data_IF_214614019905
#
_entry.id   IF_214614019905
#
_cell.length_a   1.000
_cell.length_b   1.000
_cell.length_c   1.000
_cell.angle_alpha   90.00
_cell.angle_beta   90.00
_cell.angle_gamma   90.00
#
_symmetry.space_group_name_H-M   'P 1'
#
loop_
_entity.id
_entity.type
_entity.pdbx_description
1 polymer ?
#
# COMPACT_ATOMS: atom_id res chain seq x y z
N UNK A 1 14.07 3.47 10.49
CA UNK A 1 12.96 4.25 9.33
C UNK A 1 11.82 4.60 9.73
N UNK A 2 10.99 5.67 9.12
CA UNK A 2 9.98 6.39 9.23
C UNK A 2 8.74 5.25 8.39
N UNK A 3 7.30 5.12 9.14
CA UNK A 3 6.56 4.73 8.62
C UNK A 3 5.54 5.69 7.86
N UNK A 4 5.24 5.54 6.51
CA UNK A 4 3.80 6.55 6.16
C UNK A 4 2.59 5.96 5.66
N UNK A 5 1.47 6.34 6.20
CA UNK A 5 0.10 5.55 6.48
C UNK A 5 -0.35 6.43 5.38
N UNK A 6 -1.18 5.87 4.39
CA UNK A 6 -1.48 6.82 3.08
C UNK A 6 -2.99 6.28 3.36
N UNK A 7 -3.44 7.46 3.95
CA UNK A 7 -5.12 7.17 4.89
C UNK A 7 -6.09 8.56 4.37
N UNK A 8 -5.98 8.97 2.88
CA UNK A 8 -6.61 10.00 2.37
C UNK A 8 -8.20 9.92 1.81
N UNK A 9 -7.87 8.57 1.23
CA UNK A 9 -9.61 8.26 1.13
C UNK A 9 -10.97 7.90 1.33
N UNK A 10 -12.02 8.05 1.25
CA UNK A 10 -12.99 7.85 1.73
C UNK A 10 -13.46 6.67 2.15
N UNK A 11 -13.33 5.76 1.46
CA UNK A 11 -13.69 4.08 1.21
C UNK A 11 -15.06 4.02 1.17
N UNK A 12 -15.81 4.31 -0.27
CA UNK A 12 -16.80 4.68 -0.36
C UNK A 12 -17.90 3.16 -0.67
N UNK A 13 -16.81 2.50 -0.84
CA UNK A 13 -17.17 0.81 -0.51
C UNK A 13 -17.54 0.11 0.68
N UNK A 14 -17.16 0.95 1.56
CA UNK A 14 -17.63 0.22 3.46
C UNK A 14 -18.82 1.50 3.53
N UNK A 15 -19.33 2.11 2.76
CA UNK A 15 -20.98 2.65 3.73
C UNK A 15 -21.95 1.56 4.16
N UNK A 16 -22.84 2.25 4.92
CA UNK A 16 -22.89 3.43 5.52
C UNK A 16 -21.23 3.51 6.64
N UNK A 17 -20.53 2.37 6.65
CA UNK A 17 -19.41 3.08 7.94
C UNK A 17 -18.63 3.96 7.97
N UNK A 18 -18.62 4.31 6.09
CA UNK A 18 -17.49 5.32 6.09
C UNK A 18 -18.05 7.03 5.60
N UNK A 19 -19.58 7.31 6.33
CA UNK A 19 -19.96 8.44 5.86
C UNK A 19 -19.74 9.34 6.70
N UNK A 20 -19.17 9.15 7.94
CA UNK A 20 -18.90 10.16 8.93
C UNK A 20 -17.32 9.92 9.53
N UNK A 21 -16.77 9.04 8.91
CA UNK A 21 -15.07 8.82 9.41
C UNK A 21 -14.77 8.34 8.14
N UNK A 22 -13.04 8.73 8.33
CA UNK A 22 -12.33 8.06 6.78
C UNK A 22 -12.33 6.82 6.96
N UNK A 23 -11.82 5.99 5.83
CA UNK A 23 -11.78 4.38 5.70
C UNK A 23 -11.15 3.83 6.76
N UNK A 24 -9.80 4.19 7.61
CA UNK A 24 -9.06 3.77 8.34
C UNK A 24 -9.44 3.88 9.27
N UNK A 25 -10.13 4.54 9.96
CA UNK A 25 -11.42 4.33 11.11
C UNK A 25 -12.01 3.51 11.38
N UNK A 26 -12.30 2.86 10.31
CA UNK A 26 -13.41 1.52 10.13
C UNK A 26 -13.11 0.76 11.29
N UNK A 27 -13.71 -0.07 12.10
CA UNK A 27 -13.26 -0.78 13.46
C UNK A 27 -13.19 -2.15 12.75
N UNK A 28 -11.98 -3.15 12.89
CA UNK A 28 -12.04 -4.35 12.92
C UNK A 28 -11.79 -4.82 14.34
N UNK A 29 -13.04 -5.98 14.49
CA UNK A 29 -12.80 -5.74 16.00
C UNK A 29 -13.55 -5.04 17.40
N UNK A 30 -12.29 -4.57 17.73
CA UNK A 30 -12.85 -3.37 19.27
C UNK A 30 -11.79 -2.22 18.88
N UNK A 31 -10.59 -2.33 17.43
CA UNK A 31 -9.91 -1.41 17.23
C UNK A 31 -10.36 -0.78 15.94
N UNK A 32 -9.84 0.20 15.49
CA UNK A 32 -9.57 1.38 14.39
C UNK A 32 -8.48 0.43 13.44
N UNK A 33 -8.50 -0.05 12.06
CA UNK A 33 -7.58 -0.49 11.11
C UNK A 33 -6.33 0.82 11.34
N UNK A 34 -6.34 1.98 11.63
CA UNK A 34 -5.17 2.81 12.01
C UNK A 34 -4.49 2.28 13.10
N UNK A 35 -5.12 1.79 14.29
CA UNK A 35 -4.88 1.25 15.69
C UNK A 35 -4.00 0.26 15.22
N UNK A 36 -4.78 -0.58 14.80
CA UNK A 36 -3.93 -1.90 14.27
C UNK A 36 -2.24 -1.80 14.06
N UNK A 37 -2.45 -1.01 12.61
CA UNK A 37 -1.25 -0.29 12.29
C UNK A 37 -0.27 0.00 13.30
N UNK A 38 -0.56 1.57 13.87
CA UNK A 38 0.23 1.72 14.55
C UNK A 38 0.68 0.68 15.86
N UNK A 39 -0.04 0.18 16.42
CA UNK A 39 0.46 -1.21 16.83
C UNK A 39 1.60 -2.03 16.49
N UNK A 40 1.28 -2.73 15.47
CA UNK A 40 2.31 -3.62 14.91
C UNK A 40 3.67 -2.71 14.57
N UNK A 41 3.35 -1.32 14.18
CA UNK A 41 4.66 -0.41 14.13
C UNK A 41 5.40 -0.26 15.33
N UNK A 42 4.97 0.00 16.55
CA UNK A 42 5.63 0.06 17.52
C UNK A 42 6.13 -0.96 18.29
N UNK A 43 5.38 -2.36 17.86
CA UNK A 43 5.90 -3.79 18.02
C UNK A 43 7.42 -3.92 16.78
N UNK A 44 7.29 -3.51 16.26
CA UNK A 44 8.33 -3.47 15.57
C UNK A 44 9.70 -2.13 15.51
N UNK A 45 9.23 -1.67 16.69
CA UNK A 45 10.18 -0.31 16.76
C UNK A 45 10.27 0.94 16.23
N UNK A 46 9.36 1.11 15.03
CA UNK A 46 9.02 1.96 14.69
C UNK A 46 8.21 3.37 15.20
N UNK A 47 8.84 4.18 15.80
CA UNK A 47 8.37 4.89 16.18
C UNK A 47 7.81 6.62 15.68
N UNK A 48 8.51 6.74 14.40
CA UNK A 48 8.40 7.84 13.58
C UNK A 48 7.28 7.42 12.46
N UNK A 49 6.53 8.15 12.95
CA UNK A 49 5.08 7.57 11.69
C UNK A 49 4.64 8.53 11.62
N UNK A 50 3.97 9.12 10.00
CA UNK A 50 3.09 9.97 9.65
C UNK A 50 1.87 9.05 9.09
N UNK A 51 1.15 9.94 9.08
CA UNK A 51 -0.57 9.53 7.90
C UNK A 51 -0.80 10.50 7.41
N UNK A 52 -1.26 10.63 6.06
CA UNK A 52 -1.81 11.10 5.27
C UNK A 52 -3.09 10.99 4.94
N UNK A 53 -3.43 12.44 5.35
CA UNK A 53 -5.22 12.16 5.42
C UNK A 53 -5.94 13.07 4.30
N UNK A 54 -6.88 12.81 4.15
CA UNK A 54 -7.74 13.95 3.31
C UNK A 54 -9.11 13.69 3.69
N UNK A 55 -10.09 12.94 3.18
CA UNK A 55 -11.58 12.89 3.70
C UNK A 55 -11.54 12.77 4.90
N UNK A 56 -12.38 13.78 6.52
CA UNK A 56 -12.36 13.67 7.62
C UNK A 56 -10.98 13.68 8.23
N UNK A 57 -9.90 14.12 7.80
CA UNK A 57 -8.88 14.20 8.76
C UNK A 57 -8.30 15.10 9.84
N UNK A 58 -9.52 16.04 9.99
CA UNK A 58 -9.80 16.29 11.49
C UNK A 58 -9.83 15.49 13.03
N UNK A 59 -10.78 13.90 12.05
CA UNK A 59 -11.03 12.69 13.62
C UNK A 59 -8.90 12.37 14.06
N UNK A 60 -8.30 12.20 12.56
CA UNK A 60 -7.18 11.71 12.77
C UNK A 60 -6.11 12.67 13.83
N UNK A 61 -6.05 13.66 14.24
CA UNK A 61 -5.89 14.76 15.21
C UNK A 61 -5.53 14.23 16.35
N UNK A 62 -6.35 13.00 16.81
CA UNK A 62 -6.16 12.65 18.26
C UNK A 62 -5.17 11.43 18.23
N UNK A 63 -4.40 11.40 17.38
CA UNK A 63 -3.58 9.97 17.20
C UNK A 63 -2.52 10.87 17.20
N UNK A 64 -0.99 10.31 17.99
CA UNK A 64 -0.04 10.93 18.46
C UNK A 64 0.85 10.24 17.02
N UNK A 65 0.92 11.17 16.18
CA UNK A 65 1.37 10.60 14.82
C UNK A 65 1.67 12.05 13.97
N UNK A 66 2.55 12.41 13.03
CA UNK A 66 2.62 13.47 12.32
C UNK A 66 1.44 13.13 11.62
N UNK A 67 0.62 14.22 11.02
CA UNK A 67 -0.36 14.63 10.01
C UNK A 67 0.02 15.24 8.84
N UNK A 68 0.18 14.92 7.49
CA UNK A 68 -0.01 15.64 6.07
C UNK A 68 -1.36 15.37 5.83
N UNK A 69 -1.65 16.70 5.11
CA UNK A 69 -3.07 16.71 4.48
C UNK A 69 -2.95 16.23 3.23
N UNK A 70 -3.79 16.00 2.01
CA UNK A 70 -3.68 15.61 0.62
C UNK A 70 -5.34 16.79 0.60
N UNK A 71 -5.06 17.79 0.32
CA UNK A 71 -6.54 18.50 0.15
C UNK A 71 -7.14 18.00 -1.01
N UNK A 72 -6.54 17.49 -2.25
CA UNK A 72 -6.90 17.33 -3.27
C UNK A 72 -7.60 15.73 -3.10
N UNK A 73 -7.14 14.84 -1.54
CA UNK A 73 -7.88 13.28 -1.91
C UNK A 73 -9.13 12.82 -2.79
N UNK A 74 -10.24 13.91 -3.13
CA UNK A 74 -11.31 13.45 -3.42
C UNK A 74 -11.13 13.68 -5.43
N UNK A 75 -10.02 13.84 -6.10
CA UNK A 75 -9.66 14.20 -7.14
C UNK A 75 -8.18 13.22 -7.18
N UNK A 76 -7.33 12.96 -6.54
CA UNK A 76 -6.34 12.44 -6.94
C UNK A 76 -6.11 11.11 -6.47
N UNK A 77 -4.99 10.16 -6.35
CA UNK A 77 -4.90 8.86 -6.25
C UNK A 77 -3.67 8.55 -5.32
N UNK A 78 -3.43 7.54 -5.53
CA UNK A 78 -2.66 7.11 -4.24
C UNK A 78 -0.52 7.56 -3.92
N UNK A 79 -0.67 7.55 -5.46
CA UNK A 79 0.88 7.80 -5.63
C UNK A 79 0.94 9.73 -5.15
N UNK A 80 -0.06 10.52 -5.61
CA UNK A 80 -0.23 11.94 -5.27
C UNK A 80 0.01 12.32 -3.76
N UNK A 81 -0.63 11.28 -2.80
CA UNK A 81 -1.16 11.51 -1.68
C UNK A 81 0.13 11.28 -1.14
N UNK A 82 1.04 10.01 -1.49
CA UNK A 82 2.46 10.17 -1.17
C UNK A 82 3.40 11.19 -1.30
N UNK A 83 3.29 11.77 -2.73
CA UNK A 83 4.21 12.95 -2.99
C UNK A 83 3.42 14.40 -1.47
N UNK A 84 2.38 13.92 -1.17
CA UNK A 84 2.46 15.24 0.07
C UNK A 84 3.05 15.32 1.23
N UNK A 85 4.10 13.60 1.38
CA UNK A 85 5.26 13.26 2.51
C UNK A 85 6.35 13.47 1.65
N UNK A 86 6.69 14.16 0.39
CA UNK A 86 8.22 13.69 -0.42
C UNK A 86 9.00 14.70 0.70
N UNK A 87 9.06 15.31 1.21
CA UNK A 87 10.29 15.80 2.04
C UNK A 87 10.64 15.23 3.33
N UNK A 88 9.98 14.09 3.54
CA UNK A 88 10.25 13.16 4.47
C UNK A 88 10.81 12.21 4.44
N UNK A 89 11.18 12.06 2.69
CA UNK A 89 11.59 10.41 2.33
C UNK A 89 13.20 10.14 2.64
N UNK A 90 13.95 11.53 3.16
CA UNK A 90 14.98 11.60 2.88
C UNK A 90 16.23 10.24 3.42
N UNK A 91 15.84 10.06 4.50
CA UNK A 91 16.24 8.70 5.50
C UNK A 91 15.73 7.43 5.08
N UNK A 92 14.76 7.43 4.00
CA UNK A 92 14.12 6.25 3.85
C UNK A 92 12.97 5.76 4.25
N UNK A 93 12.08 4.87 4.04
CA UNK A 93 10.61 4.94 4.51
C UNK A 93 9.90 3.64 4.49
N UNK A 94 9.49 3.39 5.14
CA UNK A 94 7.98 2.13 4.84
C UNK A 94 6.68 2.76 4.28
N UNK A 95 6.09 3.00 3.65
CA UNK A 95 5.05 3.27 2.61
C UNK A 95 3.93 1.85 3.44
N UNK A 96 2.48 2.73 3.66
CA UNK A 96 1.62 1.35 4.16
C UNK A 96 0.52 1.64 3.27
N UNK A 97 0.01 0.97 2.64
CA UNK A 97 -1.98 1.65 2.97
C UNK A 97 -2.67 1.54 3.87
N UNK A 98 -3.83 2.80 4.20
CA UNK A 98 -4.35 2.92 5.34
C UNK A 98 -5.64 2.20 5.75
N UNK A 99 -5.40 0.80 4.63
CA UNK A 99 -6.76 0.06 4.75
C UNK A 99 -6.65 -1.37 4.65
N UNK A 100 -5.13 -1.67 4.86
CA UNK A 100 -4.51 -2.84 5.43
C UNK A 100 -4.00 -3.29 6.89
N UNK A 101 -4.52 -4.71 7.83
CA UNK A 101 -3.89 -4.75 8.51
C UNK A 101 -2.80 -5.53 8.42
N UNK A 102 -1.89 -5.57 9.39
CA UNK A 102 -0.61 -6.86 8.68
C UNK A 102 0.06 -7.44 10.61
N UNK A 103 0.56 -8.28 10.84
CA UNK A 103 0.84 -8.81 12.30
C UNK A 103 2.14 -7.79 12.23
N UNK A 104 3.17 -7.55 13.48
CA UNK A 104 4.37 -6.95 13.18
C UNK A 104 5.45 -8.02 12.68
N UNK A 105 5.18 -9.36 12.69
CA UNK A 105 6.02 -10.17 11.79
C UNK A 105 6.52 -9.57 10.65
N UNK A 106 5.37 -9.17 10.00
CA UNK A 106 5.59 -8.53 8.29
C UNK A 106 6.37 -7.17 8.69
N UNK A 107 5.84 -6.59 9.53
CA UNK A 107 6.95 -5.17 9.40
C UNK A 107 8.57 -6.01 10.08
N UNK A 108 8.61 -6.26 10.98
CA UNK A 108 9.65 -6.90 11.16
C UNK A 108 10.56 -7.38 10.16
N UNK A 109 9.60 -8.68 9.20
CA UNK A 109 10.78 -9.05 8.12
C UNK A 109 10.91 -7.99 7.06
N UNK A 110 10.11 -6.87 7.00
CA UNK A 110 10.25 -6.11 6.02
C UNK A 110 11.55 -4.81 6.50
N UNK A 111 11.86 -4.51 7.83
CA UNK A 111 12.62 -3.92 8.47
C UNK A 111 14.51 -4.76 7.89
N UNK A 112 13.93 -5.88 8.37
CA UNK A 112 15.61 -6.70 8.28
C UNK A 112 15.82 -6.95 6.76
N UNK A 113 14.87 -6.82 5.57
CA UNK A 113 15.45 -6.77 4.21
C UNK A 113 16.25 -5.65 4.00
N UNK A 114 17.03 -5.67 3.22
CA UNK A 114 18.36 -4.76 3.29
C UNK A 114 18.29 -4.10 1.39
N UNK A 115 17.31 -4.57 0.72
CA UNK A 115 17.53 -3.57 -0.88
C UNK A 115 16.50 -2.50 -0.46
N UNK A 116 17.35 -1.85 -1.81
CA UNK A 116 17.32 -0.32 -1.82
C UNK A 116 15.39 -0.09 -2.21
N UNK A 117 14.65 -1.27 -2.26
CA UNK A 117 13.47 -0.76 -2.62
C UNK A 117 12.66 -2.65 -2.74
N UNK A 118 12.12 -2.93 -1.32
CA UNK A 118 11.26 -3.85 -1.11
C UNK A 118 9.91 -3.62 -1.16
N UNK A 119 9.23 -4.57 -1.64
CA UNK A 119 7.81 -4.85 -2.30
C UNK A 119 6.94 -5.97 -1.67
N UNK A 120 6.29 -5.69 -0.43
CA UNK A 120 5.79 -6.99 0.55
C UNK A 120 4.49 -7.85 -0.49
N UNK A 121 4.87 -8.64 -0.69
CA UNK A 121 3.99 -9.87 -1.53
C UNK A 121 3.78 -11.10 -1.05
N UNK A 122 2.41 -11.12 -1.37
CA UNK A 122 1.61 -12.28 -0.38
C UNK A 122 1.98 -13.64 -1.39
N UNK A 123 2.58 -14.81 -0.94
CA UNK A 123 2.26 -15.95 -1.63
C UNK A 123 1.22 -16.99 -1.64
N UNK A 124 0.56 -16.92 -0.67
CA UNK A 124 -0.61 -17.44 -0.13
C UNK A 124 -1.96 -16.97 -0.71
N UNK A 125 -1.92 -15.56 -1.51
CA UNK A 125 -3.13 -14.79 -1.96
C UNK A 125 -4.02 -15.45 -2.17
N UNK A 126 -4.01 -16.58 -2.87
CA UNK A 126 -5.24 -17.38 -4.06
C UNK A 126 -6.25 -17.96 -2.53
N UNK A 127 -5.63 -18.13 -1.74
CA UNK A 127 -6.82 -18.91 -1.00
C UNK A 127 -6.96 -17.42 -0.03
N UNK A 128 -6.28 -16.30 0.12
CA UNK A 128 -7.24 -15.35 1.09
C UNK A 128 -8.26 -14.49 -0.01
N UNK A 129 -7.84 -14.59 -1.48
CA UNK A 129 -8.65 -14.12 -2.73
C UNK A 129 -9.95 -15.20 -2.79
N UNK A 130 -10.01 -16.30 -2.60
CA UNK A 130 -10.94 -16.98 -2.59
C UNK A 130 -12.16 -17.26 -1.71
N UNK A 131 -11.56 -16.58 -0.48
CA UNK A 131 -12.53 -15.96 0.33
C UNK A 131 -13.31 -14.91 0.63
N UNK A 132 -12.38 -13.49 -0.01
CA UNK A 132 -13.08 -12.87 -0.14
C UNK A 132 -13.97 -12.43 -1.71
N UNK A 133 -14.24 -13.37 -2.45
CA UNK A 133 -14.77 -13.16 -3.92
C UNK A 133 -14.98 -14.23 -4.57
N UNK A 134 -16.13 -14.34 -5.52
CA UNK A 134 -16.59 -15.43 -5.99
C UNK A 134 -15.71 -15.59 -7.45
N UNK A 135 -15.15 -14.87 -8.14
CA UNK A 135 -13.92 -14.47 -9.03
C UNK A 135 -13.10 -14.12 -8.58
N UNK A 136 -11.65 -14.58 -8.06
CA UNK A 136 -10.47 -14.01 -7.62
C UNK A 136 -10.05 -13.93 -8.88
N UNK A 137 -10.21 -13.52 -10.18
CA UNK A 137 -9.48 -12.71 -11.13
C UNK A 137 -9.83 -11.60 -11.58
N UNK A 138 -11.15 -11.20 -10.92
CA UNK A 138 -11.97 -10.08 -11.13
C UNK A 138 -11.45 -8.85 -10.43
N UNK A 139 -10.44 -9.24 -9.38
CA UNK A 139 -9.79 -8.09 -9.13
C UNK A 139 -8.14 -8.23 -8.42
N UNK A 140 -7.80 -9.32 -8.52
CA UNK A 140 -6.46 -9.40 -8.73
C UNK A 140 -5.74 -9.00 -9.72
N UNK A 141 -4.34 -8.55 -9.49
CA UNK A 141 -3.32 -8.02 -10.63
C UNK A 141 -2.46 -9.00 -10.68
N UNK A 142 -1.60 -8.84 -11.78
CA UNK A 142 -0.65 -9.72 -12.24
C UNK A 142 0.91 -9.26 -11.52
N UNK A 143 1.43 -10.48 -11.08
CA UNK A 143 2.51 -10.07 -10.35
C UNK A 143 3.94 -11.23 -10.66
N UNK A 144 4.62 -10.79 -11.45
CA UNK A 144 5.99 -11.48 -11.52
C UNK A 144 6.94 -11.51 -10.73
N UNK A 145 7.74 -12.55 -10.54
CA UNK A 145 9.29 -12.74 -10.30
C UNK A 145 10.18 -13.33 -10.89
N UNK A 146 11.27 -12.54 -10.74
CA UNK A 146 12.05 -13.12 -11.91
C UNK A 146 13.32 -14.15 -10.60
N UNK A 147 14.17 -14.50 -11.04
CA UNK A 147 14.73 -15.39 -10.76
C UNK A 147 15.92 -15.26 -9.10
N UNK A 148 16.23 -13.72 -9.69
CA UNK A 148 16.90 -12.93 -8.83
C UNK A 148 16.41 -12.27 -7.43
N UNK A 149 15.34 -12.59 -7.50
CA UNK A 149 14.44 -12.18 -6.58
C UNK A 149 13.41 -11.08 -6.88
N UNK A 150 13.82 -10.38 -7.83
CA UNK A 150 13.52 -8.82 -8.32
C UNK A 150 12.29 -8.87 -8.83
N UNK A 151 11.12 -7.77 -8.61
CA UNK A 151 9.81 -7.88 -9.70
C UNK A 151 10.18 -7.56 -11.46
N UNK A 152 9.69 -8.15 -12.71
CA UNK A 152 9.99 -7.85 -13.55
C UNK A 152 8.33 -7.43 -13.99
N UNK A 153 6.68 -7.62 -13.21
CA UNK A 153 5.88 -7.24 -13.86
C UNK A 153 4.79 -7.51 -12.74
N UNK A 154 4.20 -6.18 -11.98
CA UNK A 154 2.27 -6.17 -11.39
C UNK A 154 2.07 -5.30 -11.73
N UNK A 155 0.62 -5.35 -11.44
CA UNK A 155 -0.34 -4.35 -11.59
C UNK A 155 -1.08 -3.95 -12.84
N UNK A 156 -1.23 -5.71 -13.66
CA UNK A 156 -1.88 -5.36 -14.97
C UNK A 156 -3.43 -6.40 -14.75
N UNK A 157 -3.74 -6.22 -15.68
CA UNK A 157 -5.11 -7.57 -15.40
C UNK A 157 -4.66 -8.88 -15.83
N UNK A 158 -5.15 -9.87 -15.18
CA UNK A 158 -4.13 -11.08 -15.30
C UNK A 158 -5.31 -11.44 -16.39
N UNK A 159 -4.80 -12.91 -17.26
CA UNK A 159 -5.94 -13.78 -18.02
C UNK A 159 -6.35 -15.07 -17.45
N UNK A 160 -5.19 -15.70 -16.47
CA UNK A 160 -5.17 -16.88 -15.46
C UNK A 160 -4.86 -16.58 -14.32
N UNK A 161 -5.21 -17.62 -13.39
CA UNK A 161 -3.69 -17.92 -12.60
C UNK A 161 -1.94 -18.06 -12.57
N UNK A 162 -1.91 -18.16 -13.74
CA UNK A 162 -0.72 -18.64 -13.92
C UNK A 162 0.08 -17.19 -14.24
N UNK A 163 -0.56 -16.34 -14.75
CA UNK A 163 -0.10 -14.76 -14.05
C UNK A 163 0.52 -14.26 -13.26
N UNK A 164 0.21 -15.10 -12.19
CA UNK A 164 -0.05 -14.22 -10.61
C UNK A 164 0.80 -15.43 -9.45
N UNK A 165 1.99 -14.82 -9.30
CA UNK A 165 3.22 -15.56 -8.60
C UNK A 165 2.87 -14.92 -7.06
N UNK A 166 2.78 -14.00 -7.00
CA UNK A 166 2.03 -13.66 -5.46
C UNK A 166 0.87 -12.27 -5.67
N UNK A 167 1.09 -11.46 -4.70
CA UNK A 167 -0.07 -10.46 -4.69
C UNK A 167 0.60 -9.40 -3.73
N UNK A 168 0.88 -8.22 -4.17
CA UNK A 168 1.07 -6.94 -3.64
C UNK A 168 0.42 -6.44 -3.15
N UNK A 169 0.53 -6.51 -1.21
CA UNK A 169 -0.58 -5.80 -0.32
C UNK A 169 -0.64 -4.62 0.13
N UNK A 170 0.27 -3.78 -0.76
CA UNK A 170 0.32 -1.95 -0.04
C UNK A 170 1.48 -1.69 1.06
N UNK A 171 2.36 -2.45 1.01
CA UNK A 171 3.48 -2.13 1.77
C UNK A 171 4.91 -2.31 1.46
N UNK A 172 5.72 -1.35 1.22
CA UNK A 172 6.78 -1.08 0.37
C UNK A 172 7.80 -0.38 1.36
N UNK A 173 9.58 -1.28 1.29
CA UNK A 173 10.37 -0.14 1.77
C UNK A 173 11.27 0.04 0.91
N UNK A 174 11.07 1.76 1.16
CA UNK A 174 12.42 2.43 0.12
C UNK A 174 13.47 2.95 0.93
N UNK A 175 14.58 2.13 0.88
CA UNK A 175 15.58 2.77 1.53
C UNK A 175 16.54 4.07 0.74
N UNK A 176 17.25 5.04 1.67
CA UNK A 176 17.86 5.75 1.24
C UNK A 176 18.26 6.18 -0.69
N UNK A 177 19.37 4.80 -0.82
CA UNK A 177 19.00 4.72 -2.46
C UNK A 177 17.72 4.23 -2.70
N UNK A 178 16.86 3.73 -2.68
CA UNK A 178 15.51 3.21 -3.27
C UNK A 178 14.57 4.98 -3.54
N UNK A 179 15.16 5.19 -2.31
CA UNK A 179 14.53 6.73 -2.55
C UNK A 179 14.99 7.42 -3.17
N UNK A 180 16.23 7.62 -3.71
CA UNK A 180 16.55 8.56 -4.75
C UNK A 180 16.05 7.85 -6.58
N UNK A 181 16.03 6.79 -6.02
CA UNK A 181 15.15 6.25 -6.94
C UNK A 181 13.76 6.42 -7.85
N UNK A 182 12.98 6.15 -6.51
CA UNK A 182 11.75 7.14 -6.44
C UNK A 182 11.69 8.34 -6.91
N UNK A 183 12.58 9.51 -6.60
CA UNK A 183 12.58 10.94 -6.56
C UNK A 183 12.97 10.70 -8.02
N UNK A 184 13.91 10.05 -8.74
CA UNK A 184 13.90 10.44 -10.23
C UNK A 184 12.51 9.86 -10.93
N UNK A 185 12.22 8.68 -10.82
CA UNK A 185 11.44 8.39 -11.76
C UNK A 185 10.07 9.03 -11.19
N UNK A 186 9.87 10.00 -10.18
CA UNK A 186 8.70 10.58 -10.17
C UNK A 186 9.24 12.19 -10.33
N UNK A 187 10.47 13.09 -10.90
CA UNK A 187 11.02 13.66 -11.89
C UNK A 187 10.28 13.39 -13.25
N UNK A 188 10.56 12.01 -13.80
CA UNK A 188 10.14 11.87 -14.82
C UNK A 188 8.94 12.17 -14.92
N UNK A 189 7.40 10.87 -14.34
CA UNK A 189 6.81 12.09 -14.22
C UNK A 189 6.00 13.24 -14.37
N UNK A 190 6.61 13.97 -13.68
CA UNK A 190 6.28 15.59 -13.94
C UNK A 190 6.87 15.90 -15.06
N UNK A 191 8.06 15.49 -15.62
CA UNK A 191 8.23 16.21 -16.90
C UNK A 191 7.42 15.81 -17.81
N UNK A 192 6.49 13.90 -18.13
CA UNK A 192 6.04 13.71 -18.84
C UNK A 192 4.86 14.28 -18.86
N UNK A 193 3.96 14.44 -17.70
CA UNK A 193 2.99 15.13 -17.10
C UNK A 193 2.73 16.93 -17.62
N UNK A 194 4.21 17.43 -17.73
CA UNK A 194 4.27 18.80 -18.08
C UNK A 194 4.27 18.88 -19.45
N UNK A 195 4.54 17.84 -20.19
CA UNK A 195 4.91 17.58 -21.60
C UNK A 195 3.12 17.50 -22.44
N UNK A 196 2.59 16.97 -21.55
CA UNK A 196 1.20 17.19 -21.90
C UNK A 196 1.30 15.08 -21.78
N UNK A 197 1.85 13.82 -21.43
CA UNK A 197 1.81 12.64 -21.42
C UNK A 197 1.38 12.32 -20.31
N UNK A 198 0.55 11.31 -20.40
CA UNK A 198 0.57 10.64 -19.56
C UNK A 198 1.79 9.55 -18.79
N UNK A 199 1.91 9.33 -17.65
CA UNK A 199 3.33 8.69 -17.21
C UNK A 199 3.71 7.00 -17.67
N UNK A 200 5.07 7.40 -17.77
CA UNK A 200 5.61 5.76 -18.00
C UNK A 200 4.79 5.44 -19.87
N UNK A 201 4.50 6.40 -20.34
CA UNK A 201 3.19 6.03 -21.85
C UNK A 201 1.76 4.96 -21.09
N UNK A 202 1.71 5.20 -20.18
CA UNK A 202 0.64 4.99 -19.62
C UNK A 202 -0.41 5.26 -20.04
N UNK A 203 -1.71 4.64 -19.31
CA UNK A 203 -3.33 5.41 -19.51
C UNK A 203 -3.93 6.46 -18.77
N UNK A 204 -3.76 6.54 -17.70
CA UNK A 204 -3.59 7.16 -16.43
C UNK A 204 -2.93 8.26 -16.55
N UNK A 205 -3.41 9.68 -15.87
CA UNK A 205 -2.28 10.80 -15.54
C UNK A 205 -1.85 10.76 -14.72
N UNK A 206 -0.68 11.49 -14.14
CA UNK A 206 -0.58 11.62 -12.77
C UNK A 206 -1.30 11.88 -11.54
N UNK A 207 -2.51 12.51 -11.84
CA UNK A 207 -3.74 12.47 -11.05
C UNK A 207 -4.26 11.26 -10.22
N UNK A 208 -4.57 10.48 -11.31
CA UNK A 208 -5.00 9.05 -11.36
C UNK A 208 -3.96 7.83 -10.89
N UNK A 209 -2.61 8.17 -10.89
CA UNK A 209 -1.83 6.87 -10.73
C UNK A 209 -1.97 6.12 -9.11
N UNK A 210 -2.11 5.16 -9.75
CA UNK A 210 -2.00 4.16 -8.33
C UNK A 210 -0.55 3.85 -8.17
N UNK A 211 -0.18 3.10 -6.90
CA UNK A 211 0.63 2.63 -6.65
C UNK A 211 1.39 1.23 -7.71
N UNK A 212 0.69 0.60 -7.95
CA UNK A 212 1.41 -0.27 -9.00
C UNK A 212 1.48 0.08 -10.53
N UNK A 213 0.80 1.32 -10.69
CA UNK A 213 1.60 1.98 -12.05
C UNK A 213 2.93 2.27 -11.60
N UNK A 214 3.20 3.21 -10.66
CA UNK A 214 4.74 3.94 -10.43
C UNK A 214 5.80 2.64 -9.78
N UNK A 215 5.34 1.64 -9.38
CA UNK A 215 6.28 0.17 -9.26
C UNK A 215 6.75 -0.11 -10.54
N UNK A 216 5.00 -0.41 -11.58
CA UNK A 216 5.78 -1.09 -12.75
C UNK A 216 6.50 0.06 -13.93
N UNK A 217 6.38 1.00 -13.56
CA UNK A 217 7.32 1.82 -14.45
C UNK A 217 8.64 2.17 -13.86
N UNK A 218 8.73 2.41 -12.62
CA UNK A 218 9.84 2.10 -11.88
C UNK A 218 10.97 0.74 -12.43
N UNK A 219 10.02 -0.30 -12.32
CA UNK A 219 10.56 -1.49 -13.47
C UNK A 219 11.21 -1.42 -15.02
N UNK A 220 9.82 -0.61 -15.63
CA UNK A 220 9.99 -0.35 -16.94
C UNK A 220 11.70 0.39 -16.86
N UNK A 221 11.51 1.11 -16.34
CA UNK A 221 12.87 2.34 -16.38
C UNK A 221 14.19 1.36 -15.87
N UNK A 222 13.88 0.32 -15.54
CA UNK A 222 15.30 -0.51 -14.83
C UNK A 222 15.96 -0.72 -13.56
N UNK A 223 14.75 0.16 -12.64
CA UNK A 223 15.10 -0.34 -11.67
C UNK A 223 14.58 -1.52 -10.68
N UNK A 224 15.34 -2.34 -9.95
CA UNK A 224 15.10 -3.34 -9.13
C UNK A 224 14.59 -3.44 -7.65
N UNK A 225 13.04 -3.97 -7.60
CA UNK A 225 12.39 -3.63 -6.50
C UNK A 225 12.45 -5.29 -6.23
N UNK A 226 12.87 -5.64 -5.26
CA UNK A 226 12.77 -6.88 -4.75
C UNK A 226 11.53 -6.99 -3.71
N UNK A 227 10.59 -8.45 -4.28
CA UNK A 227 9.79 -9.39 -3.95
C UNK A 227 10.10 -9.71 -2.41
N UNK A 228 9.96 -8.70 -1.61
CA UNK A 228 9.48 -9.59 -0.26
C UNK A 228 8.72 -10.32 0.57
N UNK A 229 8.82 -11.52 0.22
CA UNK A 229 7.40 -12.61 0.48
C UNK A 229 7.66 -13.10 1.73
N UNK A 230 6.05 -12.89 1.50
CA UNK A 230 5.45 -13.24 2.94
C UNK A 230 4.22 -14.42 2.51
N UNK A 231 3.77 -14.99 3.72
CA UNK A 231 2.71 -16.44 3.69
C UNK A 231 1.71 -15.90 4.59
N UNK A 232 1.01 -15.12 4.26
CA UNK A 232 -0.35 -14.22 5.56
C UNK A 232 -0.04 -13.28 6.15
N UNK A 233 -0.70 -13.35 7.12
CA UNK A 233 -0.63 -12.20 7.97
C UNK A 233 -1.15 -11.05 8.34
N UNK A 234 -1.55 -10.70 7.00
CA UNK A 234 -2.33 -9.64 6.80
C UNK A 234 -3.66 -9.46 5.86
N UNK A 235 -4.55 -8.27 6.45
CA UNK A 235 -5.88 -8.79 5.86
C UNK A 235 -5.93 -6.91 5.00
N UNK A 236 -6.74 -7.22 4.06
CA UNK A 236 -7.44 -5.62 3.31
C UNK A 236 -8.97 -5.49 3.38
N UNK A 237 -9.20 -4.56 4.02
CA UNK A 237 -10.81 -3.72 4.54
C UNK A 237 -10.80 -3.00 3.26
N UNK A 238 -11.90 -3.51 2.03
CA UNK A 238 -11.98 -2.52 0.88
C UNK A 238 -13.98 -2.48 0.76
N UNK A 239 -14.38 -3.39 1.66
CA UNK A 239 -15.88 -3.77 1.85
C UNK A 239 -16.19 -3.85 3.14
N UNK A 240 -17.88 -4.54 2.73
CA UNK A 240 -18.15 -4.66 4.29
C UNK A 240 -18.49 -6.42 4.56
N UNK A 241 -18.09 -6.97 3.12
CA UNK A 241 -17.63 -8.63 3.37
C UNK A 241 -16.19 -8.72 3.45
N UNK A 242 -14.97 -8.18 3.23
CA UNK A 242 -13.99 -7.76 3.55
C UNK A 242 -13.69 -7.27 4.78
N UNK A 243 -14.89 -6.95 5.72
CA UNK A 243 -14.78 -6.30 7.05
C UNK A 243 -14.91 -7.67 8.00
N UNK A 244 -15.95 -8.51 7.73
CA UNK A 244 -16.84 -9.48 7.72
C UNK A 244 -15.96 -10.42 8.07
N UNK A 245 -15.02 -10.90 6.90
CA UNK A 245 -13.88 -11.98 6.48
C UNK A 245 -12.29 -11.50 7.37
N UNK A 246 -12.41 -10.30 7.63
CA UNK A 246 -11.47 -9.71 8.70
C UNK A 246 -11.65 -10.18 9.81
N UNK A 247 -12.93 -10.44 10.53
CA UNK A 247 -12.87 -10.01 11.74
C UNK A 247 -13.02 -11.70 11.93
N UNK A 248 -13.13 -12.91 11.02
CA UNK A 248 -13.04 -14.06 11.03
C UNK A 248 -11.25 -14.35 11.17
N UNK A 249 -10.85 -14.00 10.49
CA UNK A 249 -9.54 -14.23 10.75
C UNK A 249 -8.82 -13.73 11.53
N UNK A 250 -9.23 -12.71 11.97
CA UNK A 250 -8.66 -12.47 13.27
C UNK A 250 -9.27 -13.07 14.67
N UNK A 251 -10.70 -13.75 14.33
CA UNK A 251 -10.54 -14.81 15.34
C UNK A 251 -9.89 -15.93 15.03
N UNK A 252 -9.78 -16.28 14.15
CA UNK A 252 -8.36 -17.26 13.88
C UNK A 252 -7.23 -17.38 14.06
N UNK A 253 -7.08 -15.98 14.84
CA UNK A 253 -5.72 -16.12 15.06
C UNK A 253 -4.35 -15.42 13.61
N UNK A 254 -4.86 -15.58 12.91
CA UNK A 254 -4.52 -15.41 11.39
C UNK A 254 -3.33 -14.07 11.47
N UNK A 255 -3.80 -12.99 11.95
CA UNK A 255 -3.31 -11.57 12.44
C UNK A 255 -1.81 -11.26 13.40
N UNK A 256 -1.74 -12.46 14.44
CA UNK A 256 -0.55 -12.74 15.27
C UNK A 256 0.62 -12.96 14.46
#
# INVERSE_FOLDING_TARGET
>A
MRLIILAAGQGTRLRPLTDERPKCLVELGDRPLLEWQLAAAREAGITDITVIGGYRIDQLRKYNVQLIENPRFASTNMVRTLMCARELFKDGFIMSYGDIVYSPSVLKQLLSDTHPVAVTVDRQWRGYWERRLEDPLSDAETLKIRSDGNLSELGQKPRSYADIQAQYIGLVAFRPDGVKQLQQSFEQILSEDAAGNNPFGGKRSLDALYMTDLLQGMIDTGVNLHAMQIDGGWVEVDSVSDLSLAEQLLTEGRLE
#
